data_IF_299671070081
#
_entry.id   IF_299671070081
#
_cell.length_a   1.000
_cell.length_b   1.000
_cell.length_c   1.000
_cell.angle_alpha   90.00
_cell.angle_beta   90.00
_cell.angle_gamma   90.00
#
_symmetry.space_group_name_H-M   'P 1'
#
loop_
_entity.id
_entity.type
_entity.pdbx_description
1 polymer ?
#
# COMPACT_ATOMS: atom_id res chain seq x y z
N UNK A 1 -6.56 -1.31 12.21
CA UNK A 1 -8.09 -1.13 12.70
C UNK A 1 -8.05 0.23 12.52
N UNK A 2 -7.37 1.59 12.68
CA UNK A 2 -7.74 3.20 12.43
C UNK A 2 -7.76 3.50 11.22
N UNK A 3 -8.18 3.06 10.12
CA UNK A 3 -8.43 3.38 8.73
C UNK A 3 -9.81 2.82 7.82
N UNK A 4 -10.91 3.93 7.75
CA UNK A 4 -11.89 3.00 7.23
C UNK A 4 -11.21 3.02 5.82
N UNK A 5 -10.90 1.91 5.12
CA UNK A 5 -10.51 1.81 3.92
C UNK A 5 -11.83 1.81 2.75
N UNK A 6 -12.65 1.28 3.50
CA UNK A 6 -14.19 1.43 2.57
C UNK A 6 -14.79 2.44 1.48
N UNK A 7 -14.90 2.94 3.42
CA UNK A 7 -15.09 4.97 3.10
C UNK A 7 -14.13 5.44 1.81
N UNK A 8 -12.68 5.12 2.21
CA UNK A 8 -11.28 5.87 1.57
C UNK A 8 -11.39 5.59 0.33
N UNK A 9 -12.21 4.39 -0.13
CA UNK A 9 -11.88 4.01 -1.38
C UNK A 9 -13.17 4.78 -2.07
N UNK A 10 -14.02 5.49 -1.64
CA UNK A 10 -15.27 5.82 -2.36
C UNK A 10 -14.95 7.95 -2.19
N UNK A 11 -14.41 8.43 -1.40
CA UNK A 11 -14.20 9.53 -1.15
C UNK A 11 -12.77 9.82 -2.16
N UNK A 12 -11.78 9.28 -2.10
CA UNK A 12 -10.29 9.55 -2.05
C UNK A 12 -10.06 8.90 -3.94
N UNK A 13 -11.27 8.35 -4.21
CA UNK A 13 -11.43 7.84 -5.80
C UNK A 13 -11.36 9.12 -6.27
N UNK A 14 -12.09 10.40 -6.29
CA UNK A 14 -12.85 11.16 -7.40
C UNK A 14 -11.52 12.27 -7.45
N UNK A 15 -11.10 12.13 -6.16
CA UNK A 15 -9.53 13.16 -6.16
C UNK A 15 -8.28 12.84 -6.08
N UNK A 16 -7.67 11.51 -6.29
CA UNK A 16 -6.62 10.60 -5.89
C UNK A 16 -6.79 10.00 -6.52
N UNK A 17 -7.58 9.30 -6.73
CA UNK A 17 -7.76 7.93 -7.57
C UNK A 17 -7.29 6.63 -7.24
N UNK A 18 -7.36 6.25 -5.68
CA UNK A 18 -7.36 5.82 -4.99
C UNK A 18 -8.72 4.85 -4.30
N UNK A 19 -8.83 3.58 -5.21
CA UNK A 19 -10.05 3.03 -5.13
C UNK A 19 -10.14 1.62 -4.29
N UNK A 20 -9.15 0.64 -4.61
CA UNK A 20 -9.76 -0.80 -4.56
C UNK A 20 -8.84 -1.27 -3.04
N UNK A 21 -9.62 -1.79 -2.31
CA UNK A 21 -8.89 -2.02 -0.95
C UNK A 21 -8.63 -3.42 -1.21
N UNK A 22 -7.12 -3.84 -1.08
CA UNK A 22 -6.35 -4.94 -1.71
C UNK A 22 -5.56 -5.22 -0.32
N UNK A 23 -5.01 -6.40 -0.09
CA UNK A 23 -3.30 -6.39 0.85
C UNK A 23 -2.24 -6.43 -0.03
N UNK A 24 -1.45 -6.82 0.01
CA UNK A 24 -0.06 -6.58 -0.46
C UNK A 24 0.11 -7.20 -2.30
N UNK A 25 -0.92 -7.70 -2.37
CA UNK A 25 -1.04 -7.92 -3.95
C UNK A 25 -2.14 -7.27 -4.71
N UNK A 26 -1.95 -6.87 -5.97
CA UNK A 26 -3.15 -6.09 -6.59
C UNK A 26 -4.29 -6.94 -6.52
N UNK A 27 -5.19 -6.11 -6.71
CA UNK A 27 -6.94 -6.96 -6.19
C UNK A 27 -7.03 -7.29 -8.18
N UNK A 28 -8.16 -8.18 -7.94
CA UNK A 28 -7.63 -9.16 -8.85
C UNK A 28 -7.04 -9.47 -9.98
N UNK A 29 -5.76 -9.85 -9.06
CA UNK A 29 -4.90 -10.24 -9.99
C UNK A 29 -4.90 -12.03 -9.56
N UNK A 30 -4.26 -12.80 -10.13
CA UNK A 30 -4.33 -14.19 -9.48
C UNK A 30 -3.98 -14.61 -8.06
N UNK A 31 -2.73 -13.49 -7.23
CA UNK A 31 -2.13 -13.40 -6.36
C UNK A 31 -2.79 -12.75 -5.78
N UNK A 32 -3.70 -11.71 -5.75
CA UNK A 32 -4.26 -11.59 -4.42
C UNK A 32 -5.07 -12.25 -3.37
N UNK A 33 -5.21 -11.95 -2.79
CA UNK A 33 -6.05 -12.51 -1.31
C UNK A 33 -7.01 -12.35 -1.49
N UNK A 34 -7.93 -12.98 -1.45
CA UNK A 34 -9.85 -12.75 -1.49
C UNK A 34 -10.13 -11.98 -0.80
N UNK A 35 -10.94 -11.20 -0.84
CA UNK A 35 -11.61 -10.59 -0.12
C UNK A 35 -12.58 -10.84 1.17
N UNK A 36 -12.50 -12.01 1.12
CA UNK A 36 -13.61 -13.04 2.25
C UNK A 36 -12.11 -13.28 3.09
N UNK A 37 -10.95 -13.22 2.95
CA UNK A 37 -9.85 -13.67 3.55
C UNK A 37 -9.47 -12.63 4.17
N UNK A 38 -9.31 -11.30 3.45
CA UNK A 38 -8.49 -10.10 3.89
C UNK A 38 -9.81 -9.53 5.48
N UNK A 39 -11.02 -9.89 5.04
CA UNK A 39 -12.06 -9.34 6.07
C UNK A 39 -11.64 -10.18 7.74
N UNK A 40 -11.21 -11.09 7.66
CA UNK A 40 -10.51 -12.41 8.55
C UNK A 40 -9.47 -11.46 9.12
N UNK A 41 -9.12 -10.39 8.15
CA UNK A 41 -7.38 -9.47 8.98
C UNK A 41 -7.89 -8.61 9.42
N UNK A 42 -7.08 -8.35 10.82
CA UNK A 42 -7.34 -6.77 11.83
C UNK A 42 -7.21 -5.87 10.65
N UNK A 43 -8.69 -4.83 10.94
CA UNK A 43 -8.61 -3.52 10.03
C UNK A 43 -8.92 -3.69 8.65
N UNK A 44 -9.52 -4.63 8.21
CA UNK A 44 -9.86 -5.14 6.89
C UNK A 44 -11.51 -5.58 7.08
N UNK A 45 -12.03 -5.13 8.32
CA UNK A 45 -13.42 -4.94 8.58
C UNK A 45 -14.47 -4.15 8.09
N UNK A 46 -15.66 -4.26 7.59
CA UNK A 46 -16.50 -3.43 6.42
C UNK A 46 -16.97 -2.63 7.91
N UNK A 47 -17.30 -2.86 8.82
CA UNK A 47 -17.69 -2.02 10.30
C UNK A 47 -16.39 -0.86 10.67
N UNK A 48 -16.50 -0.22 10.27
CA UNK A 48 -15.80 0.73 10.87
C UNK A 48 -15.87 1.12 12.37
N UNK A 49 -16.97 1.26 12.50
CA UNK A 49 -17.41 1.57 14.33
C UNK A 49 -16.97 0.44 15.11
N UNK A 50 -16.75 -1.06 14.57
CA UNK A 50 -16.18 -2.24 15.08
C UNK A 50 -14.69 -2.09 15.26
N UNK A 51 -14.09 -1.76 13.93
CA UNK A 51 -12.66 -1.23 14.08
C UNK A 51 -12.24 -0.19 15.26
N UNK A 52 -13.01 0.88 14.79
CA UNK A 52 -12.39 1.94 15.47
C UNK A 52 -12.64 1.84 17.06
N UNK A 53 -13.61 0.42 17.78
CA UNK A 53 -13.73 0.42 19.09
C UNK A 53 -12.56 -0.69 19.33
N UNK A 54 -12.17 -1.58 18.39
CA UNK A 54 -11.01 -2.50 18.42
C UNK A 54 -9.54 -1.80 18.81
N UNK A 55 -9.30 -1.01 17.97
CA UNK A 55 -8.43 0.29 18.10
C UNK A 55 -7.98 1.10 19.14
N UNK A 56 -9.37 1.74 19.92
CA UNK A 56 -9.17 2.29 20.86
C UNK A 56 -8.72 1.20 22.04
N UNK A 57 -9.42 -0.23 21.85
CA UNK A 57 -9.15 -1.09 23.53
C UNK A 57 -7.87 -1.79 22.91
N UNK A 58 -7.06 -1.75 22.31
CA UNK A 58 -5.97 -1.68 21.93
C UNK A 58 -5.08 -1.01 22.05
N UNK A 59 -4.80 0.18 21.76
CA UNK A 59 -4.20 1.47 22.12
C UNK A 59 -4.52 1.29 23.79
N UNK A 60 -5.66 1.26 24.41
CA UNK A 60 -5.64 1.23 26.04
C UNK A 60 -4.78 0.31 26.44
N UNK A 61 -4.86 -1.20 26.48
CA UNK A 61 -4.07 -2.25 26.21
C UNK A 61 -2.50 -2.03 26.05
N UNK A 62 -2.22 -1.29 25.73
CA UNK A 62 -0.37 -0.79 25.18
C UNK A 62 -0.15 0.57 26.22
N UNK A 63 -1.12 0.89 26.57
CA UNK A 63 -0.80 2.21 27.94
C UNK A 63 -1.19 3.22 27.39
N UNK A 64 -1.60 3.39 25.92
CA UNK A 64 -1.84 4.79 25.06
C UNK A 64 -3.85 4.83 24.99
N UNK A 65 -4.73 5.00 26.27
CA UNK A 65 -5.89 5.26 26.22
C UNK A 65 -6.32 6.56 26.13
N UNK A 66 -5.29 7.68 26.05
CA UNK A 66 -5.61 9.10 25.50
C UNK A 66 -4.83 9.20 24.36
N UNK A 67 -4.45 8.22 23.48
CA UNK A 67 -3.50 7.33 22.63
C UNK A 67 -2.31 8.29 22.46
N UNK A 68 -2.11 9.10 21.46
CA UNK A 68 -0.42 9.58 21.30
C UNK A 68 -0.08 10.46 20.33
N UNK A 69 1.24 11.44 20.11
CA UNK A 69 1.16 11.92 19.45
C UNK A 69 2.42 11.57 18.64
N UNK A 70 2.22 11.43 16.39
CA UNK A 70 3.03 10.80 16.21
C UNK A 70 3.41 11.90 14.57
N UNK A 71 4.65 11.61 14.46
CA UNK A 71 4.92 12.76 12.88
C UNK A 71 4.70 11.41 11.72
N UNK A 72 3.71 11.67 10.94
CA UNK A 72 3.38 11.33 9.65
C UNK A 72 4.15 12.07 8.23
N UNK A 73 5.52 11.69 8.09
CA UNK A 73 6.28 11.67 7.10
C UNK A 73 5.54 11.12 5.68
N UNK A 74 5.96 12.22 4.83
CA UNK A 74 4.97 11.97 3.47
C UNK A 74 5.70 12.23 2.40
N UNK A 75 5.62 12.31 1.24
CA UNK A 75 5.83 13.14 -0.06
C UNK A 75 5.09 13.80 -0.68
N UNK A 76 5.91 14.98 -0.71
CA UNK A 76 5.25 16.36 -0.61
C UNK A 76 4.57 16.41 -2.47
N UNK A 77 4.01 15.49 -2.93
CA UNK A 77 3.00 15.45 -4.01
C UNK A 77 1.71 14.84 -3.84
N UNK A 78 0.84 16.45 -4.61
CA UNK A 78 -0.31 15.80 -4.23
C UNK A 78 -1.46 14.55 -3.94
N UNK A 79 -1.65 14.26 -5.34
CA UNK A 79 -1.66 12.80 -5.96
C UNK A 79 -1.12 12.05 -6.25
N UNK A 80 -1.09 10.93 -5.15
CA UNK A 80 -2.36 10.24 -4.32
C UNK A 80 -1.41 11.18 -2.93
N UNK A 81 -0.80 11.17 -2.50
CA UNK A 81 -0.19 11.25 -1.48
C UNK A 81 -0.37 12.09 -0.15
N UNK A 82 -0.37 13.29 -0.68
CA UNK A 82 -0.99 14.00 0.19
C UNK A 82 -2.50 13.97 1.06
N UNK A 83 -3.63 13.81 -0.47
CA UNK A 83 -4.65 13.15 -0.11
C UNK A 83 -4.78 12.21 1.10
N UNK A 84 -4.01 11.36 0.53
CA UNK A 84 -4.25 10.28 1.34
C UNK A 84 -3.58 10.07 2.80
N UNK A 85 -2.78 11.18 2.88
CA UNK A 85 -1.93 11.53 4.08
C UNK A 85 -3.07 12.26 5.18
N UNK A 86 -3.70 13.13 4.94
CA UNK A 86 -4.93 13.93 4.95
C UNK A 86 -5.62 12.99 5.80
N UNK A 87 -6.23 11.98 4.92
CA UNK A 87 -7.91 11.07 5.03
C UNK A 87 -6.87 9.84 6.35
N UNK A 88 -5.48 9.50 6.73
CA UNK A 88 -5.48 8.52 7.80
C UNK A 88 -5.25 9.50 8.95
N UNK A 89 -4.63 11.13 8.56
CA UNK A 89 -4.55 11.72 9.87
C UNK A 89 -6.06 11.83 10.68
N UNK A 90 -7.11 12.29 9.45
CA UNK A 90 -8.37 12.53 10.05
C UNK A 90 -9.10 10.89 10.71
N UNK A 91 -8.65 10.22 10.01
CA UNK A 91 -9.12 8.71 10.64
C UNK A 91 -8.44 8.50 11.85
N UNK A 92 -7.36 8.44 12.24
CA UNK A 92 -6.52 8.27 13.69
C UNK A 92 -6.72 9.53 14.70
N UNK A 93 -7.61 10.43 14.82
CA UNK A 93 -8.02 11.29 15.20
C UNK A 93 -9.20 10.87 15.69
N UNK A 94 -10.04 10.23 15.08
CA UNK A 94 -11.01 9.28 15.48
C UNK A 94 -10.63 8.38 17.07
N UNK A 95 -9.53 8.06 17.35
CA UNK A 95 -9.26 6.80 17.59
C UNK A 95 -8.24 7.96 18.63
N UNK A 96 -8.17 8.57 18.87
CA UNK A 96 -6.70 8.87 19.24
C UNK A 96 -5.63 9.56 19.26
N UNK A 97 -5.21 9.32 18.10
CA UNK A 97 -3.86 9.54 17.96
C UNK A 97 -3.88 10.85 16.76
N UNK A 98 -2.93 11.67 17.17
CA UNK A 98 -2.45 13.20 17.21
C UNK A 98 -1.51 13.27 15.85
N UNK A 99 -1.56 12.97 14.56
CA UNK A 99 -0.30 13.07 13.75
C UNK A 99 -0.33 14.21 12.98
N UNK A 100 1.09 14.55 13.31
CA UNK A 100 1.84 15.86 12.46
C UNK A 100 2.28 15.18 10.98
N UNK A 101 1.30 15.80 9.93
CA UNK A 101 1.31 16.29 8.54
C UNK A 101 3.22 16.32 8.42
N UNK A 102 3.93 16.06 7.68
CA UNK A 102 5.18 16.69 7.31
C UNK A 102 6.16 16.05 5.86
N UNK A 103 5.21 16.95 5.25
CA UNK A 103 5.89 16.59 3.65
C UNK A 103 7.00 16.59 3.36
N UNK A 104 7.18 16.05 2.54
CA UNK A 104 9.37 15.89 2.36
C UNK A 104 9.04 16.31 0.88
N UNK A 105 9.99 16.86 0.03
CA UNK A 105 10.29 16.92 -1.18
C UNK A 105 10.98 15.63 -1.34
N UNK A 106 10.76 15.03 -2.64
CA UNK A 106 10.87 13.55 -2.82
C UNK A 106 12.41 12.44 -2.87
N UNK A 107 13.52 13.54 -2.82
CA UNK A 107 14.77 13.08 -2.39
C UNK A 107 14.83 13.38 -0.71
N UNK A 108 14.36 14.04 0.08
CA UNK A 108 14.47 13.67 1.32
C UNK A 108 13.75 13.21 1.95
N UNK A 109 12.08 12.87 1.32
CA UNK A 109 11.64 11.28 1.92
C UNK A 109 12.75 10.06 1.26
N UNK A 110 13.18 9.98 0.56
CA UNK A 110 13.96 8.53 0.10
C UNK A 110 14.95 8.62 1.20
N UNK A 111 15.85 9.62 1.78
CA UNK A 111 16.59 9.76 2.04
C UNK A 111 16.36 9.40 3.77
N UNK A 112 15.28 10.19 4.20
CA UNK A 112 14.52 9.49 5.62
C UNK A 112 14.09 8.75 5.55
N UNK A 113 13.23 7.94 4.57
CA UNK A 113 12.39 6.76 4.89
C UNK A 113 13.99 5.32 3.94
N UNK A 114 13.95 5.45 3.39
CA UNK A 114 14.99 4.40 2.92
C UNK A 114 16.38 4.24 2.91
N UNK A 115 16.85 5.29 3.03
CA UNK A 115 18.74 5.50 3.18
C UNK A 115 18.98 5.46 4.83
N UNK A 116 18.16 5.89 5.96
CA UNK A 116 18.20 5.86 6.90
C UNK A 116 17.37 5.85 7.87
N UNK A 117 16.31 5.28 7.70
CA UNK A 117 15.08 5.01 8.81
C UNK A 117 14.89 6.19 9.34
N UNK A 118 14.97 7.25 9.38
CA UNK A 118 14.53 8.19 10.36
C UNK A 118 13.08 8.72 10.35
N UNK A 119 12.05 7.66 10.46
CA UNK A 119 10.80 8.01 10.90
C UNK A 119 10.06 7.17 11.89
N UNK A 120 8.95 7.94 12.15
CA UNK A 120 7.96 7.45 13.30
C UNK A 120 7.17 6.49 11.96
N UNK A 121 6.30 7.05 11.32
CA UNK A 121 5.33 6.69 10.28
C UNK A 121 5.63 7.19 9.19
N UNK A 122 5.85 6.70 7.73
CA UNK A 122 6.17 6.96 6.64
C UNK A 122 4.94 6.72 5.69
N UNK A 123 4.54 7.69 4.77
CA UNK A 123 3.40 6.70 3.25
C UNK A 123 4.55 6.88 2.58
N UNK A 124 4.50 5.55 2.08
CA UNK A 124 5.25 4.91 0.73
C UNK A 124 4.15 4.17 -0.30
N UNK A 125 4.39 3.86 -1.42
CA UNK A 125 3.37 3.88 -2.57
C UNK A 125 4.36 2.27 -3.00
N UNK A 126 3.49 1.55 -3.24
CA UNK A 126 4.51 0.68 -3.62
C UNK A 126 3.69 0.38 -4.93
N UNK A 127 4.78 0.02 -6.30
CA UNK A 127 5.07 0.23 -7.39
C UNK A 127 5.66 -0.67 -8.62
N UNK A 128 5.36 -1.36 -9.32
CA UNK A 128 6.03 -2.39 -10.16
C UNK A 128 5.58 -2.27 -11.54
N UNK A 129 6.44 -3.17 -12.00
CA UNK A 129 6.10 -3.14 -13.93
C UNK A 129 5.18 -5.05 -14.19
N UNK A 130 5.09 -5.51 -13.02
CA UNK A 130 4.53 -6.90 -13.62
C UNK A 130 3.72 -6.86 -11.89
N UNK A 131 3.01 -7.68 -12.00
CA UNK A 131 1.86 -8.76 -11.10
C UNK A 131 2.39 -9.70 -10.54
N UNK A 132 4.00 -9.82 -10.00
CA UNK A 132 4.76 -10.70 -9.71
C UNK A 132 5.25 -10.36 -8.38
N UNK A 133 4.59 -11.81 -7.29
CA UNK A 133 4.90 -11.54 -5.87
C UNK A 133 6.15 -11.55 -5.71
N UNK A 134 7.42 -11.82 -5.82
CA UNK A 134 9.11 -11.27 -5.98
C UNK A 134 8.87 -10.28 -5.86
N UNK A 135 8.51 -8.97 -6.91
CA UNK A 135 8.76 -7.57 -7.33
C UNK A 135 7.72 -7.06 -6.42
N UNK A 136 6.76 -7.34 -5.19
CA UNK A 136 5.62 -6.51 -4.12
C UNK A 136 6.37 -7.59 -2.68
N UNK A 137 6.89 -8.67 -2.87
CA UNK A 137 7.26 -8.94 -1.29
C UNK A 137 8.32 -9.01 -1.13
N UNK A 138 9.19 -9.15 -1.76
CA UNK A 138 10.82 -8.86 -1.61
C UNK A 138 11.40 -7.57 -0.71
N UNK A 139 10.32 -6.51 -0.74
CA UNK A 139 10.97 -5.77 0.43
C UNK A 139 10.79 -5.67 1.97
N UNK A 140 9.81 -7.06 1.91
CA UNK A 140 9.54 -7.30 3.34
C UNK A 140 10.81 -8.79 4.14
N UNK A 141 11.07 -8.66 3.07
CA UNK A 141 12.67 -9.88 3.37
C UNK A 141 13.68 -8.67 4.16
N UNK A 142 14.23 -9.71 4.96
CA UNK A 142 15.44 -9.38 5.97
C UNK A 142 16.70 -8.44 5.14
N UNK A 143 17.08 -7.28 5.22
CA UNK A 143 18.13 -6.78 4.57
C UNK A 143 17.60 -6.39 3.13
N UNK A 144 16.68 -6.14 2.56
CA UNK A 144 16.56 -5.36 1.25
C UNK A 144 16.18 -4.04 1.13
N UNK A 145 16.57 -3.55 0.50
CA UNK A 145 17.15 -2.19 0.14
C UNK A 145 15.71 -1.13 0.19
N UNK A 146 14.40 -2.25 -0.08
CA UNK A 146 13.25 -1.26 -0.27
C UNK A 146 12.22 -2.14 1.29
N UNK A 147 13.01 -2.65 2.70
CA UNK A 147 12.64 -2.62 3.42
C UNK A 147 12.92 -1.55 4.42
N UNK A 148 12.12 -0.88 4.05
CA UNK A 148 12.55 0.93 5.31
C UNK A 148 11.72 0.37 6.09
N UNK A 149 10.92 -0.39 6.78
CA UNK A 149 10.46 -0.35 8.22
C UNK A 149 11.87 -1.43 9.24
N UNK A 150 12.43 -2.15 8.18
CA UNK A 150 14.12 -2.59 8.52
C UNK A 150 13.28 -4.15 9.50
N UNK A 151 12.13 -4.59 9.01
CA UNK A 151 11.73 -5.97 9.60
C UNK A 151 12.93 -7.14 9.08
N UNK A 152 12.81 -7.67 10.41
CA UNK A 152 13.40 -8.78 10.89
C UNK A 152 12.94 -10.05 11.20
N UNK A 153 12.22 -10.81 10.46
CA UNK A 153 11.19 -12.03 10.38
C UNK A 153 11.91 -13.46 9.35
N UNK A 154 12.70 -14.34 10.21
CA UNK A 154 12.96 -15.03 9.46
C UNK A 154 11.73 -16.46 8.93
N UNK A 155 10.81 -16.40 9.35
CA UNK A 155 9.61 -16.86 8.36
C UNK A 155 9.29 -16.27 7.58
N UNK A 156 9.78 -14.81 7.12
CA UNK A 156 9.30 -14.25 6.10
C UNK A 156 10.36 -14.54 5.02
N UNK A 157 11.39 -14.41 5.40
CA UNK A 157 12.89 -15.08 4.21
C UNK A 157 12.50 -16.39 3.76
N UNK A 158 11.96 -17.57 4.94
CA UNK A 158 11.71 -18.68 4.36
C UNK A 158 10.79 -19.01 3.51
N UNK A 159 9.63 -18.27 3.54
CA UNK A 159 8.35 -17.94 2.60
C UNK A 159 8.95 -17.80 1.44
N UNK A 160 9.19 -16.67 1.52
CA UNK A 160 9.91 -15.39 0.57
C UNK A 160 10.82 -16.75 -0.93
N UNK A 161 11.88 -17.30 -0.33
CA UNK A 161 12.74 -17.95 -0.57
C UNK A 161 11.75 -19.17 -1.55
N UNK A 162 11.41 -19.88 -0.70
CA UNK A 162 10.42 -20.93 -0.84
C UNK A 162 9.62 -20.71 -2.24
N UNK A 163 8.66 -19.70 -2.19
CA UNK A 163 8.00 -18.95 -3.20
C UNK A 163 8.22 -19.16 -4.55
N UNK A 164 9.67 -18.28 -4.46
CA UNK A 164 10.36 -17.86 -5.61
C UNK A 164 10.97 -18.95 -6.54
N UNK A 165 11.15 -20.13 -5.46
CA UNK A 165 11.37 -21.83 -6.30
C UNK A 165 10.58 -22.48 -6.53
N UNK A 166 9.24 -21.98 -6.45
CA UNK A 166 7.95 -23.39 -6.57
C UNK A 166 7.95 -23.04 -8.13
N UNK A 167 7.49 -24.25 -8.44
CA UNK A 167 6.91 -23.83 -9.68
C UNK A 167 5.25 -24.39 -10.18
N UNK A 168 5.03 -24.92 -8.94
CA UNK A 168 3.64 -25.08 -8.88
C UNK A 168 2.79 -23.97 -8.87
N UNK A 169 1.60 -23.48 -9.36
CA UNK A 169 1.40 -22.46 -9.17
C UNK A 169 0.08 -22.27 -7.58
N UNK A 170 -0.52 -23.30 -7.67
CA UNK A 170 -0.96 -23.65 -6.41
C UNK A 170 -0.34 -23.13 -5.34
N UNK A 171 0.50 -24.10 -4.81
CA UNK A 171 1.37 -23.99 -4.19
C UNK A 171 2.60 -22.72 -3.56
N UNK A 172 3.15 -21.99 -4.82
CA UNK A 172 3.03 -20.90 -4.83
C UNK A 172 2.29 -19.68 -4.41
N UNK A 173 1.05 -19.62 -5.10
CA UNK A 173 -0.40 -19.07 -4.51
C UNK A 173 -0.13 -19.05 -2.62
N UNK A 174 -0.52 -20.34 -2.56
CA UNK A 174 -0.07 -21.15 -0.79
C UNK A 174 0.79 -20.19 -0.08
N UNK A 175 2.11 -20.81 -0.44
CA UNK A 175 2.96 -19.48 -0.15
C UNK A 175 3.30 -17.98 0.40
N UNK A 176 2.58 -17.34 -0.76
CA UNK A 176 2.50 -15.77 -0.98
C UNK A 176 1.73 -15.23 0.12
N UNK A 177 0.02 -16.44 0.08
CA UNK A 177 -0.65 -15.65 1.21
C UNK A 177 -0.34 -15.85 2.63
N UNK A 178 0.42 -17.13 2.73
CA UNK A 178 0.98 -17.44 3.79
C UNK A 178 2.38 -16.36 4.57
N UNK A 179 3.20 -15.89 3.47
CA UNK A 179 4.15 -14.40 3.87
C UNK A 179 2.91 -13.37 4.27
N UNK A 180 2.46 -12.98 2.95
CA UNK A 180 1.32 -11.90 3.39
C UNK A 180 0.57 -11.92 4.55
N UNK A 181 -0.43 -12.97 4.67
CA UNK A 181 -0.33 -12.78 6.07
C UNK A 181 -0.66 -12.34 7.89
N UNK A 182 1.48 -12.72 7.41
CA UNK A 182 2.61 -12.74 8.23
C UNK A 182 2.52 -11.30 8.44
N UNK A 183 2.67 -10.50 7.71
CA UNK A 183 2.98 -9.25 6.77
C UNK A 183 1.94 -8.43 7.76
N UNK A 184 0.81 -9.13 7.53
CA UNK A 184 -0.21 -7.98 7.51
C UNK A 184 -0.71 -7.96 9.28
N UNK A 185 -0.74 -9.92 10.10
CA UNK A 185 -1.01 -9.62 11.02
C UNK A 185 0.03 -8.96 12.05
N UNK A 186 1.26 -8.97 12.22
CA UNK A 186 2.48 -8.13 12.40
C UNK A 186 2.26 -6.60 12.32
N UNK A 187 1.27 -5.97 11.66
CA UNK A 187 1.64 -4.91 11.13
C UNK A 187 2.61 -4.10 10.48
N UNK A 188 3.27 -5.09 9.98
CA UNK A 188 4.67 -4.23 9.35
C UNK A 188 4.66 -3.27 8.18
N UNK A 189 3.35 -3.98 7.37
CA UNK A 189 2.53 -2.84 6.91
C UNK A 189 1.41 -2.57 7.10
N UNK A 190 0.78 -1.53 6.88
CA UNK A 190 -0.70 -0.92 6.75
C UNK A 190 -0.73 -0.39 5.29
N UNK A 191 -1.52 -1.33 4.55
CA UNK A 191 -2.01 -1.06 3.62
C UNK A 191 -2.87 0.28 3.37
N UNK A 192 -2.68 1.23 2.28
CA UNK A 192 -4.09 2.09 2.07
C UNK A 192 -4.62 1.54 1.11
N UNK A 193 -4.84 1.81 -0.09
CA UNK A 193 -5.45 1.43 -1.16
C UNK A 193 -4.49 1.62 -2.68
N UNK A 194 -5.30 0.55 -3.31
CA UNK A 194 -4.46 0.78 -4.98
C UNK A 194 -4.97 1.69 -5.72
N UNK A 195 -4.13 2.34 -6.19
CA UNK A 195 -4.40 3.22 -7.22
C UNK A 195 -4.92 2.65 -8.42
N UNK A 196 -6.29 3.19 -8.93
CA UNK A 196 -6.71 3.35 -9.79
C UNK A 196 -6.11 4.30 -10.78
N UNK A 197 -6.36 3.79 -11.72
CA UNK A 197 -5.36 4.40 -13.12
C UNK A 197 -6.35 4.95 -14.06
N UNK A 198 -6.29 6.09 -14.62
CA UNK A 198 -7.43 6.95 -15.41
C UNK A 198 -6.52 7.17 -16.59
N UNK A 199 -5.91 6.78 -17.78
CA UNK A 199 -5.46 7.55 -19.14
C UNK A 199 -6.56 8.40 -19.89
N UNK A 200 -6.10 9.44 -19.86
CA UNK A 200 -7.07 10.66 -21.00
C UNK A 200 -6.22 10.76 -22.10
N UNK A 201 -6.16 10.80 -23.54
CA UNK A 201 -5.30 11.00 -24.41
C UNK A 201 -6.53 11.83 -25.66
N UNK A 202 -6.13 12.89 -26.30
CA UNK A 202 -6.72 13.11 -27.59
C UNK A 202 -7.44 12.07 -28.52
N UNK A 203 -8.58 12.08 -29.17
CA UNK A 203 -9.32 11.27 -29.55
C UNK A 203 -8.21 11.51 -31.18
N UNK A 204 -7.43 12.27 -31.36
CA UNK A 204 -6.72 12.21 -32.63
C UNK A 204 -5.19 11.12 -32.48
N UNK A 205 -5.10 11.55 -31.04
CA UNK A 205 -4.03 10.31 -30.82
C UNK A 205 -4.09 8.59 -30.84
N UNK A 206 -3.64 8.02 -32.07
CA UNK A 206 -3.36 6.72 -32.43
C UNK A 206 -2.47 6.00 -32.27
N UNK A 207 -2.88 4.58 -32.41
CA UNK A 207 -1.82 3.68 -31.59
C UNK A 207 -1.54 3.61 -30.48
N UNK A 208 -2.07 4.24 -29.53
CA UNK A 208 -1.57 4.45 -28.06
C UNK A 208 -1.94 3.17 -27.35
N UNK A 209 -1.46 2.81 -26.93
CA UNK A 209 -1.80 1.07 -25.93
C UNK A 209 -1.56 1.96 -24.19
N UNK A 210 -2.43 1.91 -23.72
CA UNK A 210 -2.49 2.66 -22.47
C UNK A 210 -1.49 1.09 -21.38
N UNK A 211 -0.56 1.75 -21.05
CA UNK A 211 -0.03 0.62 -20.59
C UNK A 211 -0.82 0.25 -19.11
N UNK A 212 -0.77 -0.90 -18.60
CA UNK A 212 -0.94 -1.84 -17.15
C UNK A 212 -0.39 -1.15 -16.50
N UNK A 213 0.58 -0.28 -15.76
CA UNK A 213 1.30 0.07 -15.06
C UNK A 213 2.30 1.10 -15.47
N UNK A 214 2.97 2.14 -14.14
CA UNK A 214 3.52 3.05 -14.27
C UNK A 214 4.81 3.08 -15.31
N UNK A 215 5.32 1.49 -15.66
CA UNK A 215 6.51 1.53 -16.23
C UNK A 215 6.48 0.47 -17.47
N UNK A 216 5.58 0.48 -18.17
CA UNK A 216 5.23 -0.35 -19.23
C UNK A 216 4.78 0.25 -20.45
N UNK A 217 5.04 0.41 -21.77
CA UNK A 217 4.28 1.02 -23.02
C UNK A 217 4.89 2.63 -22.79
N UNK A 218 6.30 2.83 -22.28
CA UNK A 218 6.33 4.18 -22.32
C UNK A 218 6.62 4.68 -23.57
N UNK A 219 7.28 3.90 -24.70
CA UNK A 219 7.91 4.24 -25.81
C UNK A 219 6.57 4.71 -26.90
N UNK A 220 7.09 5.60 -27.30
CA UNK A 220 5.62 6.50 -28.33
C UNK A 220 6.17 5.92 -29.67
N UNK A 221 7.19 5.96 -30.36
CA UNK A 221 7.39 5.59 -31.57
C UNK A 221 6.57 4.99 -32.62
N UNK A 222 5.84 4.30 -32.10
CA UNK A 222 4.43 3.70 -32.83
C UNK A 222 2.96 4.55 -32.87
N UNK A 223 3.05 5.67 -31.82
CA UNK A 223 1.91 6.42 -31.90
C UNK A 223 2.37 7.65 -32.87
N UNK A 224 1.29 7.81 -33.53
CA UNK A 224 0.50 9.07 -34.16
C UNK A 224 -0.42 9.35 -34.30
N UNK A 225 -0.32 10.85 -34.92
CA UNK A 225 -1.88 11.98 -34.50
C UNK A 225 -2.40 11.73 -36.39
N UNK A 226 -4.05 11.66 -35.94
CA UNK A 226 -4.73 11.68 -36.95
C UNK A 226 -4.72 13.01 -37.88
N UNK A 227 -4.65 13.09 -38.99
CA UNK A 227 -5.17 14.47 -39.63
C UNK A 227 -6.34 14.31 -39.35
N UNK A 228 -6.61 16.05 -39.53
CA UNK A 228 -8.19 16.44 -39.79
C UNK A 228 -9.14 16.15 -40.77
#
# INVERSE_FOLDING_TARGET
>A
MGIDRYTAGRVLYPIASLRDVGGLMRPATEWAMAESDLQKLPGFWKDAEKSRAEAKRLLAEAGYPNGFKVVLKNRNVRVPYIDFGVFVIQEWRKIGIEAEHRPLETAAWFADGRDQGNFEVIVNGTFNYMDDPDLFLERYTSGDTNNWGRFSDPRIDDLFARQARTLDPAERKRLVNELEKIVLENAYHIPGLWWARSMVHWAKVKNYVAPPNHYSNQKLQDVWLAED
#
